data_IF_341575569536
#
_entry.id   IF_341575569536
#
_cell.length_a   1.000
_cell.length_b   1.000
_cell.length_c   1.000
_cell.angle_alpha   90.00
_cell.angle_beta   90.00
_cell.angle_gamma   90.00
#
_symmetry.space_group_name_H-M   'P 1'
#
loop_
_entity.id
_entity.type
_entity.pdbx_description
1 polymer ?
#
# COMPACT_ATOMS: atom_id res chain seq x y z
N UNK A 1 39.05 17.14 -9.61
CA UNK A 1 38.20 15.76 -10.59
C UNK A 1 37.61 15.27 -9.38
N UNK A 2 36.13 15.84 -9.64
CA UNK A 2 34.91 15.02 -8.61
C UNK A 2 34.32 14.14 -8.79
N UNK A 3 34.85 12.58 -8.60
CA UNK A 3 34.01 11.45 -8.82
C UNK A 3 32.97 11.17 -8.46
N UNK A 4 31.45 11.70 -8.71
CA UNK A 4 30.49 11.80 -7.99
C UNK A 4 29.83 10.16 -8.25
N UNK A 5 30.27 9.74 -7.62
CA UNK A 5 30.20 7.78 -7.33
C UNK A 5 28.57 7.85 -6.77
N UNK A 6 27.82 8.35 -7.88
CA UNK A 6 26.08 7.96 -7.77
C UNK A 6 25.75 6.56 -8.06
N UNK A 7 25.68 5.51 -6.85
CA UNK A 7 25.46 4.60 -6.79
C UNK A 7 24.36 4.26 -8.21
N UNK A 8 24.85 3.66 -9.33
CA UNK A 8 23.49 2.92 -10.15
C UNK A 8 22.81 2.04 -9.43
N UNK A 9 21.86 1.93 -8.29
CA UNK A 9 20.75 1.50 -7.47
C UNK A 9 20.24 0.66 -8.91
N UNK A 10 20.33 -1.06 -9.39
CA UNK A 10 20.12 -1.67 -10.48
C UNK A 10 18.55 -1.08 -9.91
N UNK A 11 17.42 -1.37 -11.50
CA UNK A 11 15.96 -1.59 -11.46
C UNK A 11 15.10 -2.39 -10.89
N UNK A 12 15.98 -3.80 -10.79
CA UNK A 12 15.67 -4.79 -9.85
C UNK A 12 15.80 -4.46 -8.07
N UNK A 13 17.19 -4.14 -8.03
CA UNK A 13 17.13 -3.77 -6.30
C UNK A 13 15.74 -2.69 -6.05
N UNK A 14 15.45 -1.26 -6.98
CA UNK A 14 14.71 -0.52 -6.73
C UNK A 14 12.81 -1.26 -6.17
N UNK A 15 13.10 -2.25 -7.49
CA UNK A 15 11.72 -2.69 -7.59
C UNK A 15 11.26 -4.01 -6.18
N UNK A 16 12.44 -4.66 -5.70
CA UNK A 16 12.67 -5.41 -4.65
C UNK A 16 12.56 -5.00 -3.66
N UNK A 17 12.73 -3.04 -3.16
CA UNK A 17 12.76 -2.51 -1.97
C UNK A 17 11.40 -1.74 -1.83
N UNK A 18 10.63 -1.33 -3.15
CA UNK A 18 9.36 -1.02 -3.45
C UNK A 18 8.15 -2.22 -2.92
N UNK A 19 8.85 -3.61 -3.41
CA UNK A 19 8.21 -4.82 -3.14
C UNK A 19 7.91 -4.85 -1.75
N UNK A 20 9.18 -5.26 -0.96
CA UNK A 20 9.45 -5.87 0.44
C UNK A 20 8.89 -4.64 1.17
N UNK A 21 8.88 -2.97 0.95
CA UNK A 21 8.31 -1.87 1.87
C UNK A 21 6.57 -2.37 2.16
N UNK A 22 6.30 -2.22 0.50
CA UNK A 22 4.99 -2.58 0.49
C UNK A 22 4.12 -3.82 1.41
N UNK A 23 4.86 -4.79 1.50
CA UNK A 23 4.79 -6.21 1.85
C UNK A 23 4.72 -6.02 3.44
N UNK A 24 6.05 -5.29 4.19
CA UNK A 24 5.94 -5.15 5.59
C UNK A 24 4.61 -3.97 5.72
N UNK A 25 4.71 -2.88 5.04
CA UNK A 25 3.59 -2.10 5.99
C UNK A 25 2.30 -2.68 5.77
N UNK A 26 1.93 -3.60 5.07
CA UNK A 26 0.68 -4.73 5.52
C UNK A 26 0.74 -5.43 6.33
N UNK A 27 2.09 -6.24 6.43
CA UNK A 27 2.11 -7.14 7.52
C UNK A 27 2.10 -6.07 8.83
N UNK A 28 3.03 -5.34 9.11
CA UNK A 28 2.86 -4.84 10.29
C UNK A 28 1.19 -3.88 10.58
N UNK A 29 0.46 -3.62 10.21
CA UNK A 29 -0.64 -3.12 9.90
C UNK A 29 -1.60 -4.11 10.05
N UNK A 30 -1.34 -5.28 9.59
CA UNK A 30 -2.38 -6.59 10.14
C UNK A 30 -2.89 -7.24 11.47
N UNK A 31 -1.88 -6.57 12.23
CA UNK A 31 -2.51 -7.05 13.80
C UNK A 31 -3.54 -6.26 14.16
N UNK A 32 -3.31 -4.78 13.69
CA UNK A 32 -4.48 -4.00 14.15
C UNK A 32 -6.00 -4.45 13.89
N UNK A 33 -5.98 -4.81 12.32
CA UNK A 33 -6.88 -5.55 11.43
C UNK A 33 -7.80 -6.41 12.23
N UNK A 34 -6.88 -7.18 13.20
CA UNK A 34 -7.01 -8.32 13.96
C UNK A 34 -7.67 -8.17 15.57
N UNK A 35 -7.90 -6.89 15.73
CA UNK A 35 -8.23 -6.35 17.33
C UNK A 35 -9.79 -5.92 17.01
N UNK A 36 -10.54 -6.51 18.36
CA UNK A 36 -12.07 -7.18 17.92
C UNK A 36 -12.37 -5.47 17.98
N UNK A 37 -11.90 -4.56 18.77
CA UNK A 37 -12.45 -3.11 18.92
C UNK A 37 -11.24 -2.15 17.64
N UNK A 38 -12.48 -2.40 16.65
CA UNK A 38 -11.25 -1.49 15.41
C UNK A 38 -11.56 0.04 15.81
N UNK A 39 -10.17 0.60 16.07
CA UNK A 39 -10.06 2.05 16.43
C UNK A 39 -10.42 2.94 15.47
N UNK A 40 -10.80 3.62 15.30
CA UNK A 40 -10.84 4.76 14.98
C UNK A 40 -9.59 4.91 13.72
N UNK A 41 -8.64 4.46 14.41
CA UNK A 41 -7.31 5.07 13.85
C UNK A 41 -6.57 3.47 13.60
N UNK A 42 -7.38 2.34 13.02
CA UNK A 42 -6.89 1.33 12.02
C UNK A 42 -6.54 2.12 10.95
N UNK A 43 -4.91 1.77 10.43
CA UNK A 43 -4.35 2.08 9.36
C UNK A 43 -3.85 1.48 8.55
N UNK A 44 -4.91 0.02 8.30
CA UNK A 44 -4.55 -1.07 7.72
C UNK A 44 -5.19 -0.59 6.33
N UNK A 45 -6.25 -0.34 6.44
CA UNK A 45 -6.71 0.17 5.01
C UNK A 45 -6.03 1.47 3.98
N UNK A 46 -5.57 2.17 4.65
CA UNK A 46 -4.24 3.11 4.49
C UNK A 46 -2.97 2.62 3.82
N UNK A 47 -2.31 1.40 4.60
CA UNK A 47 -1.74 1.15 4.21
C UNK A 47 -1.76 0.54 2.67
N UNK A 48 -2.84 -0.45 2.85
CA UNK A 48 -2.92 -1.21 1.34
C UNK A 48 -3.30 -0.42 0.53
N UNK A 49 -3.83 1.07 0.65
CA UNK A 49 -3.91 2.38 -0.34
C UNK A 49 -2.65 2.41 -0.41
N UNK A 50 -1.61 2.77 -0.15
CA UNK A 50 0.22 3.45 -0.04
C UNK A 50 0.54 2.25 -0.87
N UNK A 51 0.32 0.53 -0.45
CA UNK A 51 1.04 -0.20 -1.10
C UNK A 51 0.35 -0.19 -3.00
N UNK A 52 -1.29 0.18 -2.88
CA UNK A 52 -1.16 -0.07 -4.17
C UNK A 52 -0.59 1.23 -5.42
N UNK A 53 -1.06 2.34 -5.04
CA UNK A 53 0.17 3.53 -4.96
C UNK A 53 1.65 2.91 -5.21
N UNK A 54 2.26 2.27 -4.44
CA UNK A 54 4.00 2.19 -4.95
C UNK A 54 3.67 0.82 -5.93
N UNK A 55 3.36 0.31 -6.37
CA UNK A 55 2.68 -0.77 -6.84
C UNK A 55 2.57 -0.36 -8.59
N UNK A 56 2.21 0.80 -9.03
CA UNK A 56 1.24 1.70 -10.00
C UNK A 56 2.92 2.47 -10.26
N UNK A 57 3.45 3.09 -9.26
CA UNK A 57 4.45 4.01 -9.57
C UNK A 57 5.72 3.26 -10.45
N UNK A 58 5.76 1.96 -9.53
CA UNK A 58 6.84 0.73 -9.72
C UNK A 58 6.43 0.40 -11.07
N UNK A 59 5.16 0.24 -11.23
CA UNK A 59 4.80 -0.30 -13.00
C UNK A 59 5.67 1.14 -13.59
N UNK A 60 5.65 1.96 -14.24
CA UNK A 60 6.01 3.24 -14.64
C UNK A 60 7.29 3.04 -15.00
N UNK A 61 8.35 2.38 -13.76
CA UNK A 61 9.67 1.83 -14.75
C UNK A 61 9.65 1.22 -15.71
N UNK A 62 8.53 0.54 -16.06
CA UNK A 62 8.92 -0.83 -17.05
C UNK A 62 8.36 -0.09 -18.29
N UNK A 63 7.63 1.30 -18.18
CA UNK A 63 6.69 1.79 -19.62
C UNK A 63 7.70 1.49 -20.83
N UNK A 64 9.13 1.51 -20.85
CA UNK A 64 10.04 1.56 -22.19
C UNK A 64 10.70 0.11 -22.70
N UNK A 65 9.89 -0.69 -22.00
CA UNK A 65 11.44 -2.02 -21.99
C UNK A 65 11.06 -3.37 -21.77
N UNK A 66 9.47 -3.57 -21.07
CA UNK A 66 9.27 -4.74 -20.26
C UNK A 66 7.99 -4.61 -20.48
N UNK A 67 7.01 -4.62 -21.28
CA UNK A 67 5.46 -4.32 -21.33
C UNK A 67 4.54 -5.54 -20.54
N UNK A 68 5.23 -6.91 -20.58
CA UNK A 68 4.90 -7.70 -19.31
C UNK A 68 4.83 -7.57 -17.61
N UNK A 69 6.40 -7.32 -17.41
CA UNK A 69 6.13 -6.57 -16.44
C UNK A 69 5.54 -5.03 -16.08
N UNK A 70 4.94 -4.44 -16.51
CA UNK A 70 4.43 -3.44 -16.56
C UNK A 70 3.07 -3.61 -16.52
N UNK A 71 2.10 -4.52 -17.54
CA UNK A 71 1.21 -5.10 -17.13
C UNK A 71 0.86 -5.72 -15.37
N UNK A 72 1.82 -6.73 -15.24
CA UNK A 72 1.54 -7.45 -13.89
C UNK A 72 1.88 -6.52 -12.59
N UNK A 73 2.90 -5.33 -12.62
CA UNK A 73 2.16 -4.37 -12.05
C UNK A 73 1.38 -3.53 -11.66
N UNK A 74 0.77 -2.95 -13.05
CA UNK A 74 -0.63 -2.55 -13.09
C UNK A 74 -1.93 -2.87 -12.57
N UNK A 75 -1.78 -4.42 -13.07
CA UNK A 75 -3.01 -5.04 -12.69
C UNK A 75 -2.95 -5.24 -10.92
N UNK A 76 -1.54 -5.39 -10.71
CA UNK A 76 -1.34 -5.64 -8.98
C UNK A 76 -1.74 -4.56 -8.71
N UNK A 77 -1.04 -3.48 -8.74
CA UNK A 77 -1.52 -1.76 -7.87
C UNK A 77 -2.89 -1.45 -8.17
N UNK A 78 -3.38 -1.63 -8.91
CA UNK A 78 -4.53 -1.46 -9.17
C UNK A 78 -5.84 -2.62 -8.62
N UNK A 79 -5.68 -3.74 -8.49
CA UNK A 79 -6.60 -4.81 -7.11
C UNK A 79 -6.02 -4.30 -6.18
N UNK A 80 -4.77 -3.91 -5.69
CA UNK A 80 -4.25 -3.43 -4.59
C UNK A 80 -4.72 -2.47 -4.05
N UNK A 81 -5.02 -1.33 -4.53
CA UNK A 81 -5.37 -0.01 -4.52
C UNK A 81 -7.18 -0.32 -4.32
N UNK A 82 -8.27 -1.09 -4.93
CA UNK A 82 -9.65 -0.89 -5.06
C UNK A 82 -9.39 -1.77 -3.52
N UNK A 83 -8.94 -2.85 -3.04
CA UNK A 83 -8.77 -3.56 -1.73
C UNK A 83 -9.23 -2.73 -1.21
N UNK A 84 -7.74 -2.00 -0.74
CA UNK A 84 -7.23 -1.09 0.19
C UNK A 84 -8.65 0.37 0.58
N UNK A 85 -9.38 0.54 -0.53
CA UNK A 85 -10.28 1.50 -0.55
C UNK A 85 -11.75 0.63 0.23
N UNK A 86 -11.74 -0.41 -0.44
CA UNK A 86 -12.71 -0.64 -0.22
C UNK A 86 -12.54 -1.44 1.54
N UNK A 87 -11.33 -1.81 2.01
CA UNK A 87 -11.04 -2.08 3.55
C UNK A 87 -11.29 -0.69 4.84
N UNK A 88 -11.00 0.37 3.74
CA UNK A 88 -10.70 1.85 4.52
C UNK A 88 -12.29 2.11 4.56
N UNK A 89 -13.18 1.86 3.67
CA UNK A 89 -14.65 2.39 3.55
C UNK A 89 -15.52 1.53 4.52
N UNK A 90 -14.87 0.16 4.65
CA UNK A 90 -15.61 -0.41 5.38
C UNK A 90 -15.20 -0.59 7.12
N UNK A 91 -13.95 -0.11 7.14
CA UNK A 91 -13.65 -0.57 8.89
C UNK A 91 -14.06 1.42 9.33
N UNK A 92 -13.74 2.38 7.99
CA UNK A 92 -14.46 3.57 8.52
C UNK A 92 -15.65 3.93 8.77
N UNK A 93 -16.37 3.53 8.13
CA UNK A 93 -17.76 3.12 8.10
C UNK A 93 -18.43 2.28 9.36
N UNK A 94 -17.63 1.55 9.85
CA UNK A 94 -17.85 0.58 11.01
C UNK A 94 -17.61 1.25 12.34
N UNK A 95 -16.56 2.16 12.47
CA UNK A 95 -15.43 2.83 13.72
C UNK A 95 -16.92 4.04 13.56
N UNK A 96 -17.06 4.56 12.47
CA UNK A 96 -17.88 5.89 12.31
C UNK A 96 -19.17 5.79 13.26
N UNK A 97 -19.70 4.54 12.60
CA UNK A 97 -21.24 4.01 12.82
C UNK A 97 -20.72 3.88 14.72
N UNK A 98 -19.92 3.14 15.39
CA UNK A 98 -19.56 2.82 16.61
C UNK A 98 -19.06 4.23 17.47
N UNK A 99 -18.91 5.27 16.77
CA UNK A 99 -18.36 6.26 17.68
C UNK A 99 -19.78 6.69 17.80
N UNK A 100 -20.90 7.22 17.39
CA UNK A 100 -21.98 7.75 17.25
C UNK A 100 -23.15 7.03 18.53
N UNK A 101 -22.54 5.30 18.59
CA UNK A 101 -23.32 4.73 19.95
C UNK A 101 -22.71 4.72 21.17
N UNK A 102 -21.26 4.87 21.32
CA UNK A 102 -20.64 5.42 22.67
C UNK A 102 -20.59 6.72 23.35
N UNK A 103 -21.14 7.62 22.13
CA UNK A 103 -21.28 9.35 22.76
C UNK A 103 -22.80 9.49 22.84
N UNK A 104 -23.22 8.86 22.48
CA UNK A 104 -25.08 9.08 22.26
C UNK A 104 -25.83 8.73 23.40
N UNK A 105 -24.86 7.81 24.94
CA UNK A 105 -25.73 7.70 25.86
C UNK A 105 -25.49 8.77 26.83
#
# INVERSE_FOLDING_TARGET
MKLLFTPRISISLRIALLTAFAAFAGLTCASTFLDPEPVYWDFFGQAVIVCGVLYLTASLLFLKGKTRWFWSFMIAGFITLIAGCIIYWLFYGFAAAHAEWKYVG
#
